data_IF_926747468351
#
_entry.id   IF_926747468351
#
_cell.length_a   1.000
_cell.length_b   1.000
_cell.length_c   1.000
_cell.angle_alpha   90.00
_cell.angle_beta   90.00
_cell.angle_gamma   90.00
#
_symmetry.space_group_name_H-M   'P 1'
#
loop_
_entity.id
_entity.type
_entity.pdbx_description
1 polymer ?
#
# COMPACT_ATOMS: atom_id res chain seq x y z
N UNK A 1 6.83 9.73 -26.92
CA UNK A 1 6.56 9.78 -25.50
C UNK A 1 6.10 8.57 -24.77
N UNK A 2 6.77 7.32 -25.02
CA UNK A 2 6.67 5.81 -24.38
C UNK A 2 7.06 5.00 -23.76
N UNK A 3 8.25 5.77 -23.46
CA UNK A 3 9.13 5.72 -22.41
C UNK A 3 9.38 5.59 -20.64
N UNK A 4 8.26 7.06 -20.29
CA UNK A 4 7.90 7.02 -18.93
C UNK A 4 6.82 6.11 -18.31
N UNK A 5 5.99 5.36 -19.11
CA UNK A 5 5.31 4.68 -18.25
C UNK A 5 5.24 2.83 -17.86
N UNK A 6 6.82 2.68 -18.61
CA UNK A 6 7.62 1.40 -18.44
C UNK A 6 8.07 1.44 -16.83
N UNK A 7 8.75 2.96 -16.77
CA UNK A 7 9.52 3.28 -15.67
C UNK A 7 8.63 3.78 -13.97
N UNK A 8 7.41 4.30 -14.24
CA UNK A 8 6.37 3.93 -13.73
C UNK A 8 5.97 3.01 -13.08
N UNK A 9 5.57 1.91 -13.56
CA UNK A 9 5.43 0.33 -13.37
C UNK A 9 7.00 -0.42 -12.90
N UNK A 10 7.89 -0.36 -12.77
CA UNK A 10 9.27 -0.77 -12.02
C UNK A 10 9.09 -0.04 -10.49
N UNK A 11 8.98 0.86 -10.98
CA UNK A 11 8.94 2.15 -9.22
C UNK A 11 7.88 1.76 -8.42
N UNK A 12 6.39 1.79 -9.05
CA UNK A 12 5.61 0.99 -8.04
C UNK A 12 5.77 -0.57 -7.54
N UNK A 13 6.25 -1.26 -8.62
CA UNK A 13 6.76 -2.72 -8.49
C UNK A 13 7.61 -2.84 -7.15
N UNK A 14 8.57 -1.83 -7.13
CA UNK A 14 9.35 -1.74 -6.17
C UNK A 14 9.16 -1.34 -5.08
N UNK A 15 8.25 -0.47 -4.75
CA UNK A 15 7.65 0.63 -3.60
C UNK A 15 6.48 -0.33 -3.16
N UNK A 16 5.84 -1.26 -3.78
CA UNK A 16 4.70 -2.17 -3.21
C UNK A 16 5.11 -3.63 -2.20
N UNK A 17 6.63 -3.85 -2.96
CA UNK A 17 7.21 -4.87 -2.51
C UNK A 17 7.93 -4.94 -1.09
N UNK A 18 8.29 -3.41 -1.25
CA UNK A 18 9.29 -2.82 0.02
C UNK A 18 7.52 -2.44 1.23
N UNK A 19 6.74 -2.06 1.22
CA UNK A 19 5.51 -1.93 2.03
C UNK A 19 5.00 -3.40 2.00
N UNK A 20 5.09 -3.99 1.39
CA UNK A 20 4.56 -5.53 1.85
C UNK A 20 5.17 -6.59 2.60
N UNK A 21 7.12 -5.84 2.29
CA UNK A 21 7.59 -6.59 3.37
C UNK A 21 7.69 -5.62 4.88
N UNK A 22 7.32 -4.71 5.19
CA UNK A 22 6.97 -3.49 6.56
C UNK A 22 5.92 -4.38 6.68
N UNK A 23 4.93 -4.72 6.20
CA UNK A 23 3.56 -5.01 6.88
C UNK A 23 3.52 -6.70 7.30
N UNK A 24 4.02 -6.92 6.72
CA UNK A 24 4.67 -8.43 7.02
C UNK A 24 5.51 -8.62 8.66
N UNK A 25 6.48 -7.53 8.04
CA UNK A 25 7.28 -7.53 9.59
C UNK A 25 6.53 -6.88 10.97
N UNK A 26 5.98 -6.08 10.66
CA UNK A 26 5.02 -5.56 11.85
C UNK A 26 3.43 -6.60 12.07
N UNK A 27 3.18 -6.47 11.01
CA UNK A 27 1.72 -7.71 11.99
C UNK A 27 1.79 -8.77 11.69
N UNK A 28 2.92 -9.37 11.07
CA UNK A 28 3.06 -10.78 11.04
C UNK A 28 2.65 -10.97 9.69
N UNK A 29 2.24 -12.18 9.09
CA UNK A 29 1.71 -12.25 7.57
C UNK A 29 -0.31 -11.83 7.39
N UNK A 30 0.53 -10.66 6.38
CA UNK A 30 -0.85 -10.31 6.03
C UNK A 30 -1.84 -10.82 4.84
N UNK A 31 -3.29 -10.85 4.70
CA UNK A 31 -4.23 -11.42 4.19
C UNK A 31 -4.03 -10.82 2.87
N UNK A 32 -3.67 -12.07 1.38
CA UNK A 32 -3.92 -11.29 0.73
C UNK A 32 -4.47 -10.67 -0.39
N UNK A 33 -6.16 -10.78 0.35
CA UNK A 33 -7.70 -9.78 -0.22
C UNK A 33 -6.56 -8.25 0.73
N UNK A 34 -6.11 -7.81 1.73
CA UNK A 34 -5.12 -6.59 2.27
C UNK A 34 -4.26 -6.02 1.23
N UNK A 35 -3.58 -7.08 0.47
CA UNK A 35 -1.79 -6.97 -0.23
C UNK A 35 -2.93 -6.57 -1.56
N UNK A 36 -3.57 -6.89 -2.31
CA UNK A 36 -4.75 -6.66 -3.31
C UNK A 36 -4.92 -5.15 -2.93
N UNK A 37 -6.00 -4.88 -2.25
CA UNK A 37 -6.51 -3.70 -2.27
C UNK A 37 -4.88 -2.72 -1.95
N UNK A 38 -4.09 -2.80 -1.60
CA UNK A 38 -2.70 -1.94 -1.15
C UNK A 38 -2.37 -1.67 -3.04
N UNK A 39 -2.26 -3.31 -3.74
CA UNK A 39 -1.92 -2.70 -4.89
C UNK A 39 -2.49 -1.73 -5.78
N UNK A 40 -3.56 -1.43 -5.59
CA UNK A 40 -4.49 -0.37 -6.42
C UNK A 40 -4.99 0.49 -6.33
N UNK A 41 -3.80 1.21 -5.00
CA UNK A 41 -3.52 2.20 -4.61
C UNK A 41 -2.86 3.58 -5.56
N UNK A 42 -3.27 4.74 -5.52
CA UNK A 42 -2.14 5.16 -6.08
C UNK A 42 -1.13 5.87 -5.22
N UNK A 43 -0.14 6.34 -6.33
CA UNK A 43 1.00 7.02 -5.90
C UNK A 43 1.01 7.48 -4.27
N UNK A 44 -0.30 8.86 -4.78
CA UNK A 44 -0.70 9.62 -3.68
C UNK A 44 -0.77 8.93 -2.07
N UNK A 45 -1.98 8.02 -2.70
CA UNK A 45 -2.35 7.36 -1.62
C UNK A 45 -1.33 6.34 -0.50
N UNK A 46 -0.36 5.69 -1.40
CA UNK A 46 0.56 4.90 -1.05
C UNK A 46 1.93 6.03 0.01
N UNK A 47 1.91 7.34 -0.49
CA UNK A 47 3.30 7.98 0.44
C UNK A 47 2.04 8.35 1.71
N UNK A 48 0.61 8.60 1.09
CA UNK A 48 -0.04 9.28 2.84
C UNK A 48 -0.20 8.01 3.52
N UNK A 49 -0.58 6.94 3.07
CA UNK A 49 -0.71 5.50 3.88
C UNK A 49 0.95 5.22 4.77
N UNK A 50 2.05 5.40 3.74
CA UNK A 50 3.47 5.23 4.13
C UNK A 50 3.41 6.09 5.52
N UNK A 51 3.26 7.38 5.76
CA UNK A 51 2.67 8.34 7.20
C UNK A 51 1.94 7.79 7.86
N UNK A 52 1.02 7.30 7.68
CA UNK A 52 -0.16 6.81 8.63
C UNK A 52 0.35 5.63 9.10
N UNK A 53 1.05 4.74 8.24
CA UNK A 53 1.37 3.00 8.70
C UNK A 53 2.45 3.23 9.90
N UNK A 54 3.38 4.76 10.21
CA UNK A 54 3.65 4.65 11.82
C UNK A 54 2.69 4.27 13.00
N UNK A 55 1.63 5.40 12.59
CA UNK A 55 0.80 5.81 13.92
C UNK A 55 0.15 4.26 14.38
N UNK A 56 -0.12 3.04 13.31
CA UNK A 56 -1.13 2.02 13.44
C UNK A 56 -0.51 1.08 14.97
N UNK A 57 -1.42 0.85 15.34
CA UNK A 57 -1.18 -0.39 16.54
C UNK A 57 -1.19 -1.88 15.79
N UNK A 58 -1.96 -2.23 15.21
CA UNK A 58 -2.22 -3.63 14.32
C UNK A 58 -2.89 -3.00 13.47
N UNK A 59 -3.31 -4.92 12.96
CA UNK A 59 -4.28 -4.88 11.13
C UNK A 59 -4.80 -4.24 11.46
N UNK A 60 -5.81 -3.87 12.29
CA UNK A 60 -7.10 -3.50 12.03
C UNK A 60 -7.34 -2.13 11.52
N UNK A 61 -6.06 -1.16 12.16
CA UNK A 61 -6.03 0.00 11.80
C UNK A 61 -6.00 0.38 10.41
N UNK A 62 -4.89 -0.59 9.88
CA UNK A 62 -4.32 -0.76 8.04
C UNK A 62 -5.97 -0.56 7.40
N UNK A 63 -6.75 -1.59 7.85
CA UNK A 63 -8.16 -2.26 6.95
C UNK A 63 -8.38 -0.99 7.10
N UNK A 64 -9.25 -0.37 8.45
CA UNK A 64 -10.30 1.08 8.29
C UNK A 64 -9.58 2.18 7.65
N UNK A 65 -8.30 2.25 7.51
CA UNK A 65 -7.86 3.03 6.90
C UNK A 65 -7.61 2.62 5.35
N UNK A 66 -7.63 1.33 4.69
CA UNK A 66 -7.97 1.35 3.31
C UNK A 66 -9.73 1.16 2.76
N UNK A 67 -10.13 1.07 4.23
CA UNK A 67 -11.82 1.04 3.55
C UNK A 67 -11.90 2.64 3.67
N UNK A 68 -11.65 3.58 4.28
CA UNK A 68 -11.60 5.03 4.25
C UNK A 68 -11.24 5.84 3.09
N UNK A 69 -10.04 4.81 2.40
CA UNK A 69 -9.48 6.02 1.48
C UNK A 69 -9.76 4.57 -0.01
N UNK A 70 -9.96 3.80 0.13
CA UNK A 70 -10.45 2.74 -1.29
C UNK A 70 -11.71 2.85 -1.65
N UNK A 71 -12.60 3.51 -0.87
CA UNK A 71 -14.16 3.78 -0.87
C UNK A 71 -14.80 4.98 -1.12
N UNK A 72 -13.94 5.45 -2.21
CA UNK A 72 -13.86 6.52 -2.93
C UNK A 72 -14.73 6.23 -4.36
N UNK A 73 -16.04 6.13 -4.80
CA UNK A 73 -16.30 5.80 -6.47
C UNK A 73 -16.75 7.22 -6.82
#
# INVERSE_FOLDING_TARGET
MQESVIYQDILQKGEFRFFTRMLNRRFGEIDSSIIERIRVLSTEQLETLGEEFLSFSNVSDLVAWLEENTSSS
#
